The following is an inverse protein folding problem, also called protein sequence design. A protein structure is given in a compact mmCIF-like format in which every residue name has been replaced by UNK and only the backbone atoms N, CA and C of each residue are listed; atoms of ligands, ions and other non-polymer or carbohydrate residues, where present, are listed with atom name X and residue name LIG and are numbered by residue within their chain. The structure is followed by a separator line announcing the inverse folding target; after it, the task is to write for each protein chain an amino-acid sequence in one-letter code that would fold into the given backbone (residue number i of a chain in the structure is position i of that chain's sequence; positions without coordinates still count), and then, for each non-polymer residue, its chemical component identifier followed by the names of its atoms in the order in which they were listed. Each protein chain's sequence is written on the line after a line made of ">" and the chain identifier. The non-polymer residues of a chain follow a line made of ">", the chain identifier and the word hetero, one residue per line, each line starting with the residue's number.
data_IF_000998805046
#
_entry.id   IF_000998805046
#
_cell.length_a   1.000
_cell.length_b   1.000
_cell.length_c   1.000
_cell.angle_alpha   90.00
_cell.angle_beta   90.00
_cell.angle_gamma   90.00
#
_symmetry.space_group_name_H-M   'P 1'
#
loop_
_entity.id
_entity.type
_entity.pdbx_description
1 polymer ?
#
# COMPACT_ATOMS: atom_id res chain seq x y z
N UNK A 1 4.39 47.80 -48.43
CA UNK A 1 3.69 46.94 -47.23
C UNK A 1 5.00 46.33 -46.56
N UNK A 2 3.73 46.76 -44.82
CA UNK A 2 4.87 46.56 -43.92
C UNK A 2 4.14 45.01 -43.55
N UNK A 3 5.31 44.46 -43.69
CA UNK A 3 5.28 42.81 -42.60
C UNK A 3 5.00 43.14 -41.67
N UNK A 4 4.36 42.13 -40.26
CA UNK A 4 4.23 42.39 -39.22
C UNK A 4 4.97 40.63 -38.57
N UNK A 5 5.58 40.84 -38.00
CA UNK A 5 6.32 39.52 -37.55
C UNK A 5 4.82 38.97 -36.36
N UNK A 6 5.29 37.37 -36.63
CA UNK A 6 4.24 36.64 -35.91
C UNK A 6 4.51 36.51 -35.17
N UNK A 7 4.13 36.95 -34.06
CA UNK A 7 4.14 36.74 -32.54
C UNK A 7 3.30 35.28 -32.31
N UNK A 8 4.56 34.03 -31.69
CA UNK A 8 4.98 33.16 -31.32
C UNK A 8 4.38 32.77 -30.09
N UNK A 9 3.60 31.83 -29.54
CA UNK A 9 2.90 31.82 -28.64
C UNK A 9 3.88 31.70 -27.58
N UNK A 10 4.27 32.62 -26.56
CA UNK A 10 4.97 32.62 -25.62
C UNK A 10 4.33 31.56 -24.48
N UNK A 11 5.15 30.62 -24.52
CA UNK A 11 4.91 29.42 -23.71
C UNK A 11 5.37 29.81 -22.23
N UNK A 12 4.48 30.05 -21.23
CA UNK A 12 5.14 30.68 -20.17
C UNK A 12 5.52 28.91 -19.16
N UNK A 13 7.18 29.10 -19.08
CA UNK A 13 7.85 28.38 -18.09
C UNK A 13 6.74 28.17 -16.52
N UNK A 14 6.21 27.14 -16.59
CA UNK A 14 5.72 26.99 -15.15
C UNK A 14 6.72 26.58 -14.22
N UNK A 15 7.06 27.23 -13.42
CA UNK A 15 8.21 26.89 -12.53
C UNK A 15 7.46 26.60 -11.14
N UNK A 16 8.47 25.61 -9.77
CA UNK A 16 8.12 25.27 -8.32
C UNK A 16 7.45 26.52 -8.02
N UNK A 17 7.61 27.09 -8.11
CA UNK A 17 7.16 29.13 -7.00
C UNK A 17 5.57 29.00 -7.51
N UNK A 18 5.23 28.63 -8.74
CA UNK A 18 3.81 28.65 -9.30
C UNK A 18 3.09 27.34 -8.15
N UNK A 19 3.44 26.64 -8.32
CA UNK A 19 2.89 25.30 -7.13
C UNK A 19 2.55 25.45 -5.94
N UNK A 20 3.67 25.81 -5.42
CA UNK A 20 3.97 26.71 -3.81
C UNK A 20 2.67 27.50 -3.82
N UNK A 21 3.10 28.59 -4.76
CA UNK A 21 1.71 29.82 -4.61
C UNK A 21 0.43 28.99 -4.74
N UNK A 22 0.19 28.10 -5.62
CA UNK A 22 -0.84 27.41 -6.04
C UNK A 22 -1.46 26.59 -4.69
N UNK A 23 -0.63 25.89 -3.77
CA UNK A 23 -0.82 25.10 -2.43
C UNK A 23 -0.85 26.08 -1.60
N UNK A 24 -0.61 27.29 -1.78
CA UNK A 24 -0.70 28.42 -0.46
C UNK A 24 -2.29 29.02 -0.62
N UNK A 25 -2.42 29.03 -2.24
CA UNK A 25 -3.52 29.30 -2.37
C UNK A 25 -4.94 28.25 -1.67
N UNK A 26 -4.53 27.43 -2.74
CA UNK A 26 -5.28 26.36 -1.29
C UNK A 26 -5.51 25.63 -0.05
N UNK A 27 -4.55 26.37 0.86
CA UNK A 27 -4.04 26.37 2.27
C UNK A 27 -5.28 27.44 2.62
N UNK A 28 -5.44 28.97 1.99
CA UNK A 28 -6.22 30.18 1.82
C UNK A 28 -7.71 29.92 2.26
N UNK A 29 -7.73 29.29 0.84
CA UNK A 29 -9.68 29.60 0.46
C UNK A 29 -10.24 28.46 1.45
N UNK A 30 -10.23 27.94 2.66
CA UNK A 30 -10.85 26.88 3.12
C UNK A 30 -12.26 27.13 3.04
N UNK A 31 -12.91 26.41 2.89
CA UNK A 31 -14.65 26.42 2.25
C UNK A 31 -15.06 27.09 1.43
N UNK A 32 -15.75 26.73 0.16
CA UNK A 32 -16.55 27.28 -1.13
C UNK A 32 -17.83 26.68 -0.91
N UNK A 33 -18.70 26.72 0.18
CA UNK A 33 -19.71 26.88 -0.13
C UNK A 33 -20.41 28.27 0.56
N UNK A 34 -19.48 29.27 1.07
CA UNK A 34 -19.78 30.63 1.02
C UNK A 34 -18.41 31.61 0.66
N UNK A 35 -19.28 32.36 -0.42
CA UNK A 35 -18.48 33.19 -0.85
C UNK A 35 -19.22 33.57 -2.18
N UNK A 36 -20.41 34.81 -2.04
CA UNK A 36 -21.01 35.49 -2.91
C UNK A 36 -20.31 36.76 -3.61
N UNK A 37 -20.18 36.32 -4.68
CA UNK A 37 -20.28 37.65 -5.82
C UNK A 37 -19.15 38.37 -5.81
N UNK A 38 -18.36 38.07 -6.51
CA UNK A 38 -17.05 39.83 -6.96
C UNK A 38 -16.62 38.89 -8.13
N UNK A 39 -16.96 39.46 -9.38
CA UNK A 39 -16.11 39.57 -10.52
C UNK A 39 -14.96 38.35 -10.93
N UNK A 40 -15.52 38.24 -11.86
CA UNK A 40 -14.95 36.75 -12.75
C UNK A 40 -15.42 37.66 -14.16
N UNK A 41 -13.96 38.15 -14.80
CA UNK A 41 -14.08 38.56 -16.02
C UNK A 41 -13.88 37.11 -17.13
N UNK A 42 -14.71 36.11 -17.14
CA UNK A 42 -14.98 35.45 -17.87
C UNK A 42 -13.51 34.95 -18.81
N UNK A 43 -13.00 34.05 -18.79
CA UNK A 43 -12.40 33.61 -20.17
C UNK A 43 -12.23 32.08 -19.45
N UNK A 44 -13.10 31.08 -20.49
CA UNK A 44 -13.53 29.94 -20.53
C UNK A 44 -13.38 29.60 -21.55
N UNK A 45 -12.43 27.96 -22.32
CA UNK A 45 -12.57 26.90 -21.22
C UNK A 45 -10.82 26.80 -20.86
N UNK A 46 -10.82 26.01 -19.90
CA UNK A 46 -9.78 25.80 -19.04
C UNK A 46 -9.06 25.52 -19.92
N UNK A 47 -7.62 25.94 -19.59
CA UNK A 47 -6.07 25.09 -20.38
C UNK A 47 -5.79 23.66 -19.93
N UNK A 48 -5.86 22.60 -20.49
CA UNK A 48 -5.90 21.27 -20.24
C UNK A 48 -4.29 21.65 -20.80
N UNK A 49 -3.50 20.90 -19.16
CA UNK A 49 -1.96 20.96 -19.48
C UNK A 49 -1.83 19.37 -18.76
N UNK A 50 -1.19 18.59 -19.29
CA UNK A 50 -1.02 17.27 -18.48
C UNK A 50 0.23 17.58 -17.63
N UNK A 51 0.49 16.95 -16.37
CA UNK A 51 1.31 17.15 -15.71
C UNK A 51 2.09 15.81 -15.73
N UNK A 52 3.52 16.10 -16.24
CA UNK A 52 4.56 14.91 -16.45
C UNK A 52 4.53 14.03 -15.30
N UNK A 53 4.69 13.10 -14.96
CA UNK A 53 4.95 12.20 -13.81
C UNK A 53 6.59 12.59 -13.19
N UNK A 54 6.43 12.16 -12.52
CA UNK A 54 7.59 12.38 -11.79
C UNK A 54 9.15 11.20 -12.36
N UNK A 55 9.98 12.30 -12.49
CA UNK A 55 10.92 11.37 -13.30
C UNK A 55 11.61 10.86 -12.09
N UNK A 56 11.45 9.39 -11.76
CA UNK A 56 12.26 8.40 -11.13
C UNK A 56 13.56 8.62 -11.85
N UNK A 57 14.42 8.30 -10.64
CA UNK A 57 15.81 8.11 -10.95
C UNK A 57 16.24 7.49 -12.32
N UNK A 58 17.16 7.94 -13.11
CA UNK A 58 17.20 6.92 -14.56
C UNK A 58 17.45 5.70 -14.46
N UNK A 59 16.07 4.78 -14.46
CA UNK A 59 16.07 3.28 -14.38
C UNK A 59 17.28 2.42 -15.44
N UNK A 60 18.47 1.93 -15.34
CA UNK A 60 19.37 1.19 -16.06
C UNK A 60 17.86 0.61 -17.21
N UNK A 61 18.24 0.49 -18.01
CA UNK A 61 17.37 -0.17 -19.01
C UNK A 61 17.41 -2.03 -18.90
N UNK A 62 16.44 -2.60 -18.70
CA UNK A 62 16.74 -3.58 -18.74
C UNK A 62 16.82 -4.45 -19.89
N UNK A 63 18.15 -5.45 -20.11
CA UNK A 63 18.29 -5.80 -21.45
C UNK A 63 17.61 -6.78 -21.63
N UNK A 64 17.18 -6.98 -23.17
CA UNK A 64 16.32 -7.43 -23.48
C UNK A 64 16.40 -8.91 -23.56
N UNK A 65 17.53 -9.25 -23.17
CA UNK A 65 17.60 -10.92 -22.76
C UNK A 65 17.27 -11.56 -21.70
N UNK A 66 17.63 -10.63 -20.55
CA UNK A 66 17.23 -10.91 -19.17
C UNK A 66 15.57 -10.94 -19.41
N UNK A 67 14.45 -10.25 -20.02
CA UNK A 67 13.53 -10.40 -20.47
C UNK A 67 12.85 -11.54 -20.96
N UNK A 68 13.63 -12.14 -21.45
CA UNK A 68 13.56 -13.05 -22.45
C UNK A 68 13.63 -14.65 -21.67
N UNK A 69 15.01 -14.78 -20.54
CA UNK A 69 15.21 -15.60 -19.90
C UNK A 69 13.96 -16.07 -18.54
N UNK A 70 13.10 -15.22 -18.38
CA UNK A 70 11.80 -14.83 -17.39
C UNK A 70 11.40 -16.23 -17.41
N UNK A 71 11.03 -16.78 -18.79
CA UNK A 71 10.14 -18.24 -18.81
C UNK A 71 11.24 -19.68 -18.82
N UNK A 72 12.53 -19.12 -18.45
CA UNK A 72 13.45 -20.39 -18.83
C UNK A 72 14.05 -20.63 -19.87
N UNK A 73 15.58 -21.14 -19.98
CA UNK A 73 16.03 -21.53 -20.88
C UNK A 73 15.44 -22.10 -21.83
N UNK A 74 15.16 -21.71 -23.21
CA UNK A 74 14.35 -22.41 -24.27
C UNK A 74 14.08 -24.17 -23.96
N UNK A 75 12.74 -24.43 -23.51
CA UNK A 75 12.44 -25.88 -23.12
C UNK A 75 12.34 -25.76 -24.72
N UNK A 76 12.69 -27.34 -25.35
CA UNK A 76 12.44 -27.40 -26.68
C UNK A 76 10.74 -27.60 -26.94
N UNK A 77 10.16 -28.16 -26.10
CA UNK A 77 8.48 -27.56 -25.26
C UNK A 77 8.34 -26.15 -25.56
N UNK A 78 7.56 -25.53 -26.36
CA UNK A 78 7.05 -24.18 -25.83
C UNK A 78 6.05 -23.99 -25.43
N UNK A 79 6.03 -24.40 -23.75
CA UNK A 79 5.04 -23.93 -22.81
C UNK A 79 5.22 -21.90 -22.82
N UNK A 80 3.78 -21.68 -23.36
CA UNK A 80 3.39 -20.52 -23.12
C UNK A 80 3.98 -19.74 -21.50
N UNK A 81 4.28 -18.94 -21.16
CA UNK A 81 4.87 -17.74 -19.87
C UNK A 81 3.20 -17.60 -19.53
N UNK A 82 2.65 -18.13 -18.23
CA UNK A 82 1.88 -17.81 -17.75
C UNK A 82 2.01 -16.96 -16.35
N UNK A 83 1.42 -15.87 -16.11
CA UNK A 83 2.14 -14.86 -14.69
C UNK A 83 1.09 -14.59 -14.42
N UNK A 84 0.92 -14.42 -12.83
CA UNK A 84 -0.16 -13.92 -12.05
C UNK A 84 0.46 -12.45 -11.79
N UNK A 85 -0.35 -11.80 -12.25
CA UNK A 85 -0.18 -10.33 -11.91
C UNK A 85 -0.93 -9.75 -10.19
N UNK A 86 -0.58 -9.40 -9.68
CA UNK A 86 -1.26 -8.59 -8.48
C UNK A 86 -2.03 -7.59 -8.58
N UNK A 87 -3.12 -7.01 -9.40
CA UNK A 87 -3.40 -5.52 -9.54
C UNK A 87 -3.42 -4.76 -8.98
N UNK A 88 -3.64 -4.97 -7.70
CA UNK A 88 -4.13 -4.08 -6.12
C UNK A 88 -3.94 -5.05 -5.10
N UNK A 89 -3.64 -5.27 -3.98
CA UNK A 89 -4.01 -5.73 -2.95
C UNK A 89 -4.44 -4.76 -1.98
N UNK A 90 -6.11 -5.28 -1.69
CA UNK A 90 -6.48 -3.62 -1.20
C UNK A 90 -6.09 -3.66 0.30
N UNK A 91 -5.24 -4.03 1.08
CA UNK A 91 -5.24 -4.07 2.48
C UNK A 91 -3.51 -3.35 2.99
N UNK A 92 -3.58 -2.95 3.98
CA UNK A 92 -2.13 -1.76 4.29
C UNK A 92 -0.99 -2.95 4.70
N UNK A 93 0.36 -2.46 4.50
CA UNK A 93 1.27 -3.20 4.75
C UNK A 93 1.06 -4.33 5.16
N UNK A 94 0.62 -3.92 6.81
CA UNK A 94 1.42 -5.70 7.71
C UNK A 94 0.00 -6.92 7.12
N UNK A 95 -1.09 -6.37 6.58
CA UNK A 95 -2.09 -7.23 6.41
C UNK A 95 -1.68 -7.50 4.48
N UNK A 96 -1.26 -6.64 4.16
CA UNK A 96 -0.92 -6.58 2.30
C UNK A 96 0.09 -7.57 1.89
N UNK A 97 0.74 -7.66 3.47
CA UNK A 97 1.89 -8.70 2.94
C UNK A 97 1.90 -10.35 3.30
N UNK A 98 0.86 -10.27 4.20
CA UNK A 98 -0.15 -11.71 4.47
C UNK A 98 -0.98 -12.26 3.62
N UNK A 99 -1.44 -11.68 2.52
CA UNK A 99 -1.92 -11.40 1.23
C UNK A 99 -1.18 -11.85 0.16
N UNK A 100 0.00 -10.77 0.42
CA UNK A 100 1.29 -11.42 -0.97
C UNK A 100 1.46 -12.60 -0.90
N UNK A 101 1.51 -13.26 0.55
CA UNK A 101 2.31 -14.86 0.46
C UNK A 101 1.06 -15.84 -0.27
N UNK A 102 -0.30 -15.21 0.41
CA UNK A 102 -1.08 -16.06 -0.29
C UNK A 102 -1.20 -16.16 -1.98
N UNK A 103 -1.18 -14.84 -2.18
CA UNK A 103 -0.59 -14.71 -4.08
C UNK A 103 0.41 -15.42 -4.52
N UNK A 104 1.77 -15.66 -3.84
CA UNK A 104 2.63 -16.87 -3.67
C UNK A 104 1.89 -18.09 -4.03
N UNK A 105 1.62 -18.15 -2.51
CA UNK A 105 0.76 -19.76 -2.81
C UNK A 105 -0.16 -20.51 -3.82
N UNK A 106 -0.89 -19.41 -4.20
CA UNK A 106 -1.79 -19.25 -5.50
C UNK A 106 -1.02 -19.31 -6.91
N UNK A 107 -0.02 -18.60 -7.04
CA UNK A 107 0.85 -18.51 -8.20
C UNK A 107 1.33 -19.71 -8.13
N UNK A 108 1.82 -20.58 -7.28
CA UNK A 108 2.78 -21.57 -7.39
C UNK A 108 1.61 -23.10 -7.83
N UNK A 109 0.36 -22.93 -7.41
CA UNK A 109 -0.84 -24.20 -7.52
C UNK A 109 -1.46 -23.89 -8.29
N UNK A 110 -1.15 -22.61 -9.33
CA UNK A 110 -1.58 -22.42 -10.82
C UNK A 110 -0.68 -22.59 -11.49
N UNK A 111 0.35 -22.80 -11.07
CA UNK A 111 1.96 -22.95 -11.95
C UNK A 111 1.96 -21.86 -12.88
N UNK A 112 2.18 -20.47 -12.29
CA UNK A 112 2.12 -19.16 -12.98
C UNK A 112 3.32 -18.46 -12.15
N UNK A 113 3.93 -17.64 -13.05
CA UNK A 113 5.09 -16.92 -12.72
C UNK A 113 4.56 -15.69 -11.82
N UNK A 114 4.53 -15.70 -10.46
CA UNK A 114 4.28 -14.08 -9.97
C UNK A 114 4.75 -13.09 -10.39
N UNK A 115 4.16 -11.89 -10.54
CA UNK A 115 4.56 -10.62 -11.14
C UNK A 115 5.11 -10.01 -9.71
N UNK A 116 5.92 -9.76 -8.95
CA UNK A 116 6.43 -8.67 -8.23
C UNK A 116 5.43 -7.36 -7.84
N UNK A 117 4.85 -7.14 -7.25
CA UNK A 117 3.94 -6.05 -7.19
C UNK A 117 5.05 -4.96 -6.57
N UNK A 118 4.64 -3.48 -7.54
CA UNK A 118 4.88 -2.31 -6.67
C UNK A 118 4.67 -1.96 -5.42
N UNK A 119 5.39 -1.01 -4.69
CA UNK A 119 5.15 -0.74 -2.98
C UNK A 119 5.00 1.00 -3.10
N UNK A 120 3.98 1.38 -2.28
CA UNK A 120 4.27 3.14 -1.85
C UNK A 120 2.87 3.22 -0.84
N UNK A 121 3.15 3.85 0.22
CA UNK A 121 2.18 4.21 0.81
C UNK A 121 1.68 3.39 2.05
N UNK A 122 2.36 2.12 1.64
CA UNK A 122 1.91 1.33 2.61
C UNK A 122 0.53 0.39 1.67
N UNK A 123 1.18 0.73 0.88
CA UNK A 123 0.35 -0.45 -0.39
C UNK A 123 1.05 -1.17 -0.81
N UNK A 124 0.66 -2.23 -1.79
CA UNK A 124 1.15 -3.10 -2.71
C UNK A 124 0.04 -3.34 -4.19
N UNK A 125 0.62 -3.12 -5.40
CA UNK A 125 0.47 -3.22 -6.57
C UNK A 125 0.56 -2.58 -7.52
N UNK A 126 -0.12 -3.46 -8.70
CA UNK A 126 0.57 -3.00 -9.70
C UNK A 126 1.02 -1.71 -10.56
N UNK A 127 0.47 -0.73 -9.85
CA UNK A 127 0.79 0.78 -10.40
C UNK A 127 1.09 1.76 -9.08
N UNK A 128 2.09 1.25 -8.29
CA UNK A 128 2.64 1.92 -6.95
C UNK A 128 3.93 2.69 -7.78
N UNK A 129 4.36 3.30 -6.87
CA UNK A 129 5.65 4.34 -7.22
C UNK A 129 6.85 3.78 -7.39
N UNK A 130 6.92 2.26 -6.26
CA UNK A 130 8.04 2.00 -6.20
C UNK A 130 8.21 0.70 -6.34
N UNK A 131 9.72 0.49 -6.60
CA UNK A 131 9.63 -1.75 -7.08
C UNK A 131 9.88 -2.22 -5.59
N UNK A 132 9.56 -3.21 -5.53
CA UNK A 132 9.22 -4.00 -4.51
C UNK A 132 10.20 -3.92 -3.54
N UNK A 133 11.48 -3.96 -3.94
CA UNK A 133 13.01 -4.40 -3.48
C UNK A 133 13.09 -2.84 -2.27
N UNK A 134 11.99 -1.72 -2.92
CA UNK A 134 12.18 -1.07 -1.52
C UNK A 134 11.55 -1.17 -0.53
N UNK A 135 10.92 -2.23 -0.38
CA UNK A 135 10.25 -2.62 1.18
C UNK A 135 10.66 -4.25 1.30
N UNK A 136 11.15 -4.59 0.57
CA UNK A 136 11.19 -6.16 0.60
C UNK A 136 12.06 -6.51 0.31
N UNK A 137 12.91 -7.65 0.98
CA UNK A 137 14.32 -8.80 0.33
C UNK A 137 13.40 -9.70 -0.40
N UNK A 138 13.95 -9.54 -2.22
CA UNK A 138 13.80 -10.09 -3.08
C UNK A 138 14.32 -11.71 -2.83
N UNK A 139 15.59 -11.62 -1.78
CA UNK A 139 16.12 -13.32 -1.91
C UNK A 139 15.27 -13.82 -1.15
N UNK A 140 14.47 -13.25 -0.10
CA UNK A 140 13.70 -14.33 0.94
C UNK A 140 12.80 -14.96 -0.29
N UNK A 141 12.54 -14.49 -1.66
CA UNK A 141 11.57 -15.33 -2.65
C UNK A 141 12.11 -16.26 -3.30
N UNK A 142 13.71 -16.39 -3.18
CA UNK A 142 14.66 -17.05 -3.78
C UNK A 142 14.78 -18.36 -2.69
N UNK A 143 14.39 -17.99 -1.31
CA UNK A 143 14.54 -18.77 -0.51
C UNK A 143 13.06 -19.82 -0.19
N UNK A 144 11.89 -19.37 -0.96
CA UNK A 144 10.71 -19.87 -0.96
C UNK A 144 10.66 -21.24 -2.07
N UNK A 145 11.76 -20.95 -2.89
CA UNK A 145 11.53 -21.32 -4.47
C UNK A 145 10.50 -21.04 -5.51
N UNK A 146 10.07 -19.90 -5.76
CA UNK A 146 8.83 -19.22 -5.85
C UNK A 146 9.90 -18.33 -6.92
N UNK A 147 8.83 -19.13 -8.59
CA UNK A 147 9.10 -18.29 -9.75
C UNK A 147 8.51 -16.83 -9.52
N UNK A 148 9.22 -15.92 -9.66
CA UNK A 148 8.57 -14.67 -10.30
C UNK A 148 9.41 -13.47 -10.88
N UNK A 149 8.98 -13.06 -11.54
CA UNK A 149 9.57 -11.43 -12.34
C UNK A 149 8.96 -10.08 -11.50
N UNK A 150 10.11 -9.09 -11.72
CA UNK A 150 9.95 -7.88 -11.54
C UNK A 150 9.14 -7.10 -12.41
N UNK A 151 8.52 -6.10 -11.63
CA UNK A 151 6.96 -5.54 -12.56
C UNK A 151 7.96 -5.12 -14.30
N UNK A 152 8.95 -4.35 -13.96
CA UNK A 152 9.39 -3.62 -15.08
C UNK A 152 9.58 -4.58 -16.15
N UNK A 153 10.79 -6.10 -15.54
CA UNK A 153 10.99 -7.03 -16.67
C UNK A 153 9.79 -7.57 -16.59
N UNK A 154 8.71 -8.08 -16.27
CA UNK A 154 7.07 -8.36 -16.59
C UNK A 154 6.38 -7.06 -18.18
N UNK A 155 6.93 -6.76 -17.71
CA UNK A 155 6.72 -4.95 -18.58
C UNK A 155 7.49 -5.06 -19.80
N UNK A 156 8.63 -5.23 -19.71
CA UNK A 156 9.41 -5.24 -21.07
C UNK A 156 9.07 -6.47 -22.15
N UNK A 157 9.05 -7.96 -20.93
CA UNK A 157 8.64 -9.06 -21.83
C UNK A 157 7.26 -8.69 -22.36
N UNK A 158 6.31 -7.84 -22.01
CA UNK A 158 4.98 -7.62 -22.55
C UNK A 158 5.56 -6.67 -23.76
N UNK A 159 6.16 -5.74 -23.48
CA UNK A 159 6.77 -4.63 -24.70
C UNK A 159 7.37 -5.25 -25.81
N UNK A 160 8.12 -6.41 -25.37
CA UNK A 160 8.94 -7.02 -26.64
C UNK A 160 8.16 -8.16 -27.79
N UNK A 161 6.71 -8.51 -27.27
CA UNK A 161 5.86 -9.55 -28.02
C UNK A 161 5.35 -8.41 -29.22
N UNK A 162 5.01 -9.92 -30.43
CA UNK A 162 5.04 -9.13 -31.70
C UNK A 162 3.53 -9.08 -31.41
N UNK A 163 2.70 -10.42 -30.82
CA UNK A 163 1.14 -10.20 -30.49
C UNK A 163 0.86 -9.75 -29.19
N UNK A 164 -0.14 -9.42 -29.17
CA UNK A 164 -0.91 -9.26 -27.45
C UNK A 164 -1.03 -10.59 -26.79
N UNK A 165 -0.39 -10.10 -25.64
CA UNK A 165 -1.09 -11.17 -24.43
C UNK A 165 -2.18 -11.76 -24.26
N UNK A 166 -2.76 -12.67 -24.35
CA UNK A 166 -4.58 -12.64 -23.97
C UNK A 166 -3.76 -12.48 -22.12
N UNK A 167 -5.47 -11.96 -21.90
CA UNK A 167 -5.08 -11.41 -20.23
C UNK A 167 -6.83 -11.42 -19.56
N UNK A 168 -7.15 -12.03 -18.21
CA UNK A 168 -8.10 -12.07 -17.58
C UNK A 168 -7.76 -11.07 -16.56
N UNK A 169 -8.59 -10.40 -15.99
CA UNK A 169 -9.28 -9.75 -14.64
C UNK A 169 -9.99 -10.19 -13.62
N UNK A 170 -9.18 -10.65 -12.69
CA UNK A 170 -10.64 -11.42 -11.93
C UNK A 170 -10.53 -10.59 -10.20
N UNK A 171 -11.68 -10.25 -10.00
CA UNK A 171 -11.64 -9.62 -8.51
C UNK A 171 -12.20 -10.63 -7.70
N UNK A 172 -11.17 -10.52 -6.82
CA UNK A 172 -11.69 -11.94 -5.48
C UNK A 172 -12.12 -10.75 -4.31
N UNK A 173 -13.15 -10.80 -3.88
CA UNK A 173 -14.04 -9.85 -2.60
C UNK A 173 -14.43 -11.17 -1.63
N UNK A 174 -14.63 -10.37 -0.50
CA UNK A 174 -15.30 -10.99 0.54
C UNK A 174 -16.75 -10.30 0.67
N UNK A 175 -17.76 -11.07 1.27
CA UNK A 175 -18.96 -10.81 1.34
C UNK A 175 -19.60 -11.58 2.80
N UNK A 176 -20.52 -10.87 3.16
CA UNK A 176 -20.90 -11.37 4.47
C UNK A 176 -22.42 -12.44 4.23
N UNK A 177 -22.35 -13.19 5.10
CA UNK A 177 -23.58 -14.52 4.83
C UNK A 177 -24.59 -13.85 4.26
N UNK A 178 -25.41 -12.62 5.40
CA UNK A 178 -26.36 -12.20 4.86
C UNK A 178 -26.40 -11.65 3.39
N UNK A 179 -24.99 -10.69 3.40
CA UNK A 179 -25.11 -10.37 1.62
C UNK A 179 -25.38 -11.01 0.37
N UNK A 180 -24.69 -12.51 0.78
CA UNK A 180 -24.37 -13.92 0.22
C UNK A 180 -25.68 -14.30 -0.26
N UNK A 181 -26.60 -14.37 1.08
CA UNK A 181 -27.76 -15.20 0.92
C UNK A 181 -29.01 -14.39 0.07
N UNK A 182 -28.49 -12.90 0.13
CA UNK A 182 -29.62 -12.20 -0.33
C UNK A 182 -29.27 -11.85 -1.98
N UNK A 183 -27.64 -12.53 -2.23
CA UNK A 183 -27.47 -12.16 -3.63
C UNK A 183 -27.60 -13.42 -4.35
N UNK A 184 -27.84 -14.42 -3.84
CA UNK A 184 -28.16 -16.18 -4.50
C UNK A 184 -29.82 -16.48 -4.49
N UNK A 185 -30.38 -16.27 -2.79
CA UNK A 185 -31.69 -16.74 -2.64
C UNK A 185 -31.71 -18.51 -2.13
N UNK A 186 -32.83 -18.76 -2.25
CA UNK A 186 -32.66 -20.39 -1.69
C UNK A 186 -32.00 -20.99 -2.34
N UNK A 187 -31.13 -21.27 -3.98
CA UNK A 187 -30.29 -21.86 -4.61
C UNK A 187 -29.26 -22.46 -3.87
N UNK A 188 -28.95 -22.49 -2.55
CA UNK A 188 -27.59 -22.61 -2.10
C UNK A 188 -27.51 -24.44 -1.69
N UNK A 189 -26.69 -24.51 -2.26
CA UNK A 189 -25.81 -25.65 -2.36
C UNK A 189 -25.05 -25.56 -0.91
N UNK A 190 -25.03 -26.57 -0.18
CA UNK A 190 -24.89 -26.12 1.25
C UNK A 190 -23.61 -26.36 1.69
N UNK A 191 -22.60 -26.66 0.95
CA UNK A 191 -20.87 -26.39 0.91
C UNK A 191 -20.11 -25.32 -0.04
N UNK A 192 -20.63 -24.35 -0.57
CA UNK A 192 -20.16 -23.86 -1.59
C UNK A 192 -19.96 -22.48 -0.35
N UNK A 193 -18.25 -22.41 -0.15
CA UNK A 193 -18.07 -20.91 0.59
C UNK A 193 -17.48 -19.75 -0.91
N UNK A 194 -17.60 -19.90 -2.40
CA UNK A 194 -17.33 -19.37 -3.18
C UNK A 194 -18.13 -19.19 -4.24
N UNK A 195 -18.23 -18.23 -4.86
CA UNK A 195 -19.04 -18.19 -6.27
C UNK A 195 -18.46 -17.22 -6.86
N UNK A 196 -18.84 -17.49 -8.26
CA UNK A 196 -18.20 -17.31 -9.37
C UNK A 196 -19.03 -16.47 -10.30
N UNK A 197 -19.37 -14.73 -10.81
CA UNK A 197 -20.05 -14.11 -11.18
C UNK A 197 -19.65 -13.55 -12.38
N UNK A 198 -19.74 -12.98 -13.27
CA UNK A 198 -19.50 -12.15 -14.35
C UNK A 198 -20.02 -10.49 -13.40
N UNK A 199 -19.04 -9.87 -13.81
CA UNK A 199 -19.63 -8.68 -13.32
C UNK A 199 -19.00 -7.25 -14.06
N UNK A 200 -19.92 -6.19 -14.39
CA UNK A 200 -19.76 -5.21 -15.13
C UNK A 200 -18.53 -3.99 -14.09
N UNK A 201 -19.01 -4.10 -12.89
CA UNK A 201 -18.06 -3.27 -12.21
C UNK A 201 -16.45 -3.95 -11.87
N UNK A 202 -15.82 -3.80 -13.03
CA UNK A 202 -14.32 -3.87 -13.14
C UNK A 202 -13.48 -2.43 -12.84
N UNK A 203 -12.39 -2.78 -11.89
CA UNK A 203 -11.34 -1.97 -11.97
C UNK A 203 -10.72 -1.17 -13.33
N UNK A 204 -10.95 -0.25 -13.32
CA UNK A 204 -10.42 0.96 -14.53
C UNK A 204 -8.79 -0.16 -15.19
N UNK A 205 -9.98 -0.54 -16.11
CA UNK A 205 -9.21 -1.85 -17.44
C UNK A 205 -8.67 0.16 -17.88
N UNK A 206 -8.50 1.38 -18.44
CA UNK A 206 -7.94 1.88 -18.81
C UNK A 206 -6.28 2.33 -18.11
N UNK A 207 -6.37 2.05 -16.76
CA UNK A 207 -5.40 2.06 -16.37
C UNK A 207 -4.47 1.07 -16.42
N UNK A 208 -4.20 -0.28 -17.25
CA UNK A 208 -3.70 -1.27 -17.21
C UNK A 208 -3.36 -1.22 -18.57
N UNK A 209 -4.16 -0.90 -19.83
CA UNK A 209 -4.10 -0.72 -20.71
C UNK A 209 -3.06 0.51 -21.20
N UNK A 210 -2.88 1.54 -20.12
CA UNK A 210 -2.17 2.59 -20.24
C UNK A 210 -0.85 2.28 -20.04
N UNK A 211 -0.64 1.42 -18.96
CA UNK A 211 0.66 1.12 -18.33
C UNK A 211 0.92 -0.66 -19.32
N UNK A 212 0.05 -1.19 -19.95
CA UNK A 212 0.87 -2.55 -20.23
C UNK A 212 0.19 -2.42 -22.12
N UNK A 213 0.21 -1.58 -22.74
CA UNK A 213 -0.90 -1.47 -24.23
C UNK A 213 -0.98 -2.99 -25.02
N UNK A 214 -0.15 -3.57 -24.80
CA UNK A 214 -0.10 -4.77 -25.75
C UNK A 214 -0.78 -6.00 -24.95
N UNK A 215 -1.43 -5.62 -23.82
CA UNK A 215 -2.24 -6.65 -22.83
C UNK A 215 -3.96 -6.79 -23.61
N UNK A 216 -4.96 -7.85 -24.06
CA UNK A 216 -5.66 -7.97 -24.31
C UNK A 216 -6.99 -8.74 -23.97
N UNK A 217 -7.78 -7.81 -22.88
CA UNK A 217 -8.80 -8.48 -22.33
C UNK A 217 -10.44 -9.24 -23.10
N UNK A 218 -10.06 -9.04 -24.58
CA UNK A 218 -11.25 -9.25 -25.62
C UNK A 218 -11.53 -10.70 -25.11
N UNK A 219 -11.00 -11.22 -24.67
CA UNK A 219 -11.32 -13.03 -25.24
C UNK A 219 -12.05 -13.48 -23.21
N UNK A 220 -11.76 -12.62 -22.02
CA UNK A 220 -12.00 -12.42 -21.02
C UNK A 220 -12.62 -12.22 -20.61
N UNK A 221 -14.09 -12.71 -20.19
CA UNK A 221 -15.14 -11.69 -19.65
C UNK A 221 -14.44 -11.04 -18.29
N UNK A 222 -14.80 -10.00 -17.76
CA UNK A 222 -14.86 -10.09 -16.47
C UNK A 222 -15.54 -10.97 -15.08
N UNK A 223 -14.32 -11.37 -14.43
CA UNK A 223 -14.70 -11.99 -13.18
C UNK A 223 -14.68 -11.67 -11.75
N UNK A 224 -16.21 -12.06 -10.63
CA UNK A 224 -15.58 -11.75 -9.48
C UNK A 224 -15.91 -13.08 -8.86
N UNK A 225 -14.82 -13.37 -8.09
CA UNK A 225 -15.45 -14.30 -7.33
C UNK A 225 -15.09 -13.98 -5.55
N UNK A 226 -15.88 -13.86 -5.02
CA UNK A 226 -16.56 -13.87 -3.99
C UNK A 226 -16.63 -15.16 -3.03
N UNK A 227 -16.04 -14.31 -1.65
CA UNK A 227 -15.83 -15.39 -0.78
C UNK A 227 -16.82 -15.01 0.75
N UNK A 228 -17.18 -16.02 1.16
CA UNK A 228 -18.42 -15.47 2.02
C UNK A 228 -17.56 -15.53 3.63
N UNK A 229 -17.80 -14.63 4.49
CA UNK A 229 -17.42 -14.80 5.87
C UNK A 229 -18.80 -14.16 6.66
N UNK A 230 -18.30 -14.48 8.13
CA UNK A 230 -17.54 -15.99 8.84
C UNK A 230 -17.38 -17.07 7.96
N UNK A 231 -16.45 -17.90 7.95
CA UNK A 231 -16.53 -19.02 7.20
C UNK A 231 -16.90 -20.32 7.95
N UNK A 232 -17.66 -20.86 7.47
CA UNK A 232 -18.52 -22.23 8.09
C UNK A 232 -17.46 -23.38 8.26
N UNK A 233 -16.81 -23.61 7.91
CA UNK A 233 -15.46 -24.20 8.08
C UNK A 233 -14.28 -24.11 7.97
N UNK A 234 -13.56 -23.91 8.91
CA UNK A 234 -11.95 -23.66 8.81
C UNK A 234 -10.90 -24.79 8.20
N UNK A 235 -11.55 -25.83 7.73
CA UNK A 235 -10.66 -27.25 7.78
C UNK A 235 -9.34 -26.59 6.58
N UNK A 236 -8.72 -27.57 6.79
CA UNK A 236 -7.40 -28.04 5.19
C UNK A 236 -7.54 -27.83 4.20
N UNK A 237 -8.89 -27.75 3.92
CA UNK A 237 -8.93 -28.58 2.44
C UNK A 237 -9.15 -26.87 1.35
N UNK A 238 -9.84 -25.87 2.58
CA UNK A 238 -10.09 -24.61 1.51
C UNK A 238 -9.04 -24.09 0.78
N UNK A 239 -8.01 -24.25 1.11
CA UNK A 239 -7.18 -23.64 -0.23
C UNK A 239 -7.01 -24.28 -1.52
N UNK A 240 -7.26 -25.26 -1.35
CA UNK A 240 -7.21 -26.74 -2.59
C UNK A 240 -8.80 -26.14 -3.25
N UNK A 241 -9.65 -25.81 -1.99
CA UNK A 241 -11.36 -25.49 -3.00
C UNK A 241 -11.21 -24.13 -3.36
N UNK A 242 -10.66 -23.11 -2.88
CA UNK A 242 -10.04 -21.90 -3.67
C UNK A 242 -9.78 -21.30 -4.76
N UNK A 243 -7.73 -22.74 -5.21
CA UNK A 243 -7.47 -23.28 -6.21
C UNK A 243 -7.94 -23.07 -7.35
N UNK A 244 -9.22 -24.42 -7.00
CA UNK A 244 -10.03 -25.16 -8.09
C UNK A 244 -11.36 -23.89 -8.92
N UNK A 245 -11.97 -23.24 -7.41
CA UNK A 245 -12.60 -22.38 -7.55
C UNK A 245 -12.07 -21.00 -9.12
N UNK A 246 -10.79 -20.33 -8.29
CA UNK A 246 -10.34 -19.86 -9.26
C UNK A 246 -9.73 -20.13 -10.78
N UNK A 247 -9.48 -21.60 -10.83
CA UNK A 247 -9.10 -22.35 -11.84
C UNK A 247 -10.64 -22.88 -12.87
N UNK A 248 -11.40 -22.62 -12.13
CA UNK A 248 -12.66 -22.76 -12.86
C UNK A 248 -13.64 -21.48 -13.64
N UNK A 249 -12.93 -20.47 -12.85
CA UNK A 249 -13.73 -19.19 -12.54
C UNK A 249 -13.02 -19.05 -14.16
N UNK A 250 -11.59 -19.26 -14.07
CA UNK A 250 -10.79 -18.19 -15.66
C UNK A 250 -11.51 -19.42 -16.81
N UNK A 251 -12.28 -20.46 -16.59
CA UNK A 251 -12.45 -21.35 -17.76
C UNK A 251 -14.11 -20.99 -18.52
N UNK A 252 -14.65 -19.74 -17.41
CA UNK A 252 -15.89 -19.60 -17.93
C UNK A 252 -16.03 -19.58 -19.12
N UNK A 253 -17.20 -19.83 -19.97
CA UNK A 253 -17.41 -19.75 -21.40
C UNK A 253 -17.68 -17.83 -21.46
N UNK A 254 -17.12 -17.56 -22.25
CA UNK A 254 -17.31 -15.91 -22.82
C UNK A 254 -18.14 -16.12 -23.57
N UNK A 255 -19.54 -15.73 -24.04
CA UNK A 255 -20.95 -15.99 -24.38
C UNK A 255 -20.39 -14.80 -25.66
N UNK A 256 -20.15 -15.07 -27.24
CA UNK A 256 -19.67 -14.33 -27.79
C UNK A 256 -20.88 -14.10 -28.95
N UNK A 257 -20.82 -13.68 -30.37
CA UNK A 257 -22.39 -14.00 -31.03
C UNK A 257 -21.85 -14.83 -31.86
N UNK A 258 -20.92 -15.68 -31.66
CA UNK A 258 -20.57 -16.94 -32.85
C UNK A 258 -20.89 -18.13 -32.34
N UNK A 259 -21.29 -18.37 -30.83
CA UNK A 259 -21.24 -19.28 -30.17
C UNK A 259 -20.41 -19.42 -28.22
N UNK A 260 -20.88 -20.50 -27.71
CA UNK A 260 -20.03 -20.57 -26.68
C UNK A 260 -18.72 -21.30 -26.81
N UNK A 261 -17.44 -20.65 -26.80
CA UNK A 261 -16.52 -21.23 -27.08
C UNK A 261 -15.71 -20.95 -25.31
N UNK A 262 -15.39 -22.54 -24.91
CA UNK A 262 -14.82 -22.13 -23.64
C UNK A 262 -12.91 -21.47 -23.85
N UNK A 263 -13.15 -19.99 -23.12
CA UNK A 263 -11.62 -19.43 -23.74
C UNK A 263 -9.77 -19.94 -23.14
N UNK A 264 -9.25 -19.76 -23.94
CA UNK A 264 -7.71 -20.80 -23.43
C UNK A 264 -7.33 -20.00 -22.47
N UNK A 265 -6.64 -20.94 -21.34
CA UNK A 265 -5.73 -20.38 -20.17
C UNK A 265 -5.19 -18.97 -20.64
N UNK A 266 -5.42 -17.69 -20.29
CA UNK A 266 -4.63 -16.48 -20.46
C UNK A 266 -3.27 -16.66 -19.96
N UNK A 267 -2.66 -15.80 -20.83
CA UNK A 267 -1.35 -15.48 -20.63
C UNK A 267 -0.94 -14.68 -19.64
N UNK A 268 -1.91 -13.86 -18.84
CA UNK A 268 -2.28 -13.03 -17.87
C UNK A 268 -3.06 -13.24 -16.68
N UNK A 269 -2.64 -14.07 -15.56
CA UNK A 269 -4.16 -13.50 -15.15
C UNK A 269 -3.91 -12.67 -13.81
N UNK A 270 -4.65 -11.07 -13.87
CA UNK A 270 -4.65 -10.20 -13.21
C UNK A 270 -5.63 -10.45 -12.29
N UNK A 271 -5.33 -10.14 -10.68
CA UNK A 271 -5.75 -10.37 -9.72
C UNK A 271 -6.05 -9.12 -8.99
N UNK A 272 -7.38 -8.65 -8.57
CA UNK A 272 -7.52 -7.51 -7.54
C UNK A 272 -7.79 -8.11 -6.48
N UNK A 273 -6.95 -8.11 -5.21
CA UNK A 273 -7.24 -9.05 -4.07
C UNK A 273 -7.55 -7.83 -2.98
N UNK A 274 -8.87 -8.59 -3.16
CA UNK A 274 -9.90 -7.53 -1.83
C UNK A 274 -10.93 -8.31 -0.75
N UNK A 275 -9.36 -8.96 -0.31
CA UNK A 275 -9.86 -9.72 1.11
C UNK A 275 -9.58 -9.07 2.30
N UNK A 276 -10.11 -9.58 3.49
CA UNK A 276 -10.15 -8.94 4.79
C UNK A 276 -9.21 -9.53 5.75
N UNK A 277 -9.78 -11.14 5.18
CA UNK A 277 -9.18 -12.76 5.92
C UNK A 277 -8.98 -13.16 5.21
N UNK A 278 -7.62 -13.94 5.81
CA UNK A 278 -6.89 -15.23 4.75
C UNK A 278 -7.36 -15.86 4.62
N UNK A 279 -7.25 -16.90 3.33
CA UNK A 279 -7.74 -18.10 2.61
C UNK A 279 -6.72 -19.12 3.31
N UNK A 280 -5.32 -18.61 3.00
CA UNK A 280 -4.24 -19.95 2.77
C UNK A 280 -3.90 -19.40 4.65
N UNK A 281 -3.32 -20.41 5.20
CA UNK A 281 -2.42 -20.20 6.36
C UNK A 281 -1.28 -19.86 5.83
N UNK A 282 -0.76 -18.48 5.95
CA UNK A 282 0.17 -17.80 6.02
C UNK A 282 0.95 -17.51 7.18
N UNK A 283 2.49 -18.18 7.12
CA UNK A 283 4.01 -18.05 7.77
C UNK A 283 4.38 -16.65 7.94
N UNK A 284 4.18 -15.89 8.60
CA UNK A 284 4.40 -14.23 8.05
C UNK A 284 6.15 -14.66 8.50
N UNK A 285 6.82 -15.44 8.00
CA UNK A 285 8.27 -15.41 8.30
C UNK A 285 8.90 -15.52 7.02
N UNK A 286 8.16 -15.86 5.94
CA UNK A 286 8.38 -15.86 5.00
C UNK A 286 9.24 -14.60 4.24
N UNK A 287 8.25 -13.53 4.48
CA UNK A 287 8.93 -12.37 3.53
C UNK A 287 9.42 -11.21 4.27
N UNK A 288 10.48 -11.23 4.23
CA UNK A 288 11.87 -10.48 4.77
C UNK A 288 11.75 -8.89 4.26
N UNK A 289 11.74 -7.83 5.00
CA UNK A 289 11.94 -6.54 5.05
C UNK A 289 13.35 -6.28 4.07
N UNK A 290 13.03 -5.23 3.25
CA UNK A 290 14.85 -4.65 2.93
C UNK A 290 15.82 -4.44 3.52
N UNK A 291 16.80 -5.03 3.46
CA UNK A 291 18.16 -4.83 4.40
C UNK A 291 18.02 -3.08 4.97
N UNK A 292 18.08 -2.54 3.83
CA UNK A 292 18.02 -0.69 3.83
C UNK A 292 17.31 -0.67 5.36
N UNK A 293 16.33 -1.19 5.76
CA UNK A 293 15.61 -0.71 6.75
C UNK A 293 16.11 -1.21 8.01
N UNK A 294 16.62 -2.59 7.91
CA UNK A 294 17.56 -2.89 9.30
C UNK A 294 18.76 -2.17 9.23
N UNK A 295 19.51 -1.46 8.20
CA UNK A 295 20.48 -0.82 8.73
C UNK A 295 19.76 0.48 9.14
N UNK A 296 19.11 1.71 8.38
CA UNK A 296 18.61 2.46 8.92
C UNK A 296 18.19 2.18 10.39
N UNK A 297 17.00 1.30 10.77
CA UNK A 297 16.72 1.34 12.07
C UNK A 297 17.80 0.92 12.95
N UNK A 298 18.89 0.29 12.66
CA UNK A 298 20.24 -0.16 13.87
C UNK A 298 20.95 1.50 13.66
N UNK A 299 20.44 2.65 12.88
CA UNK A 299 21.55 3.98 12.75
C UNK A 299 20.46 4.99 14.53
N UNK A 300 19.28 4.93 13.96
CA UNK A 300 18.71 6.00 14.08
C UNK A 300 17.75 5.56 15.46
N UNK A 301 17.77 4.35 16.26
CA UNK A 301 17.02 3.56 17.14
C UNK A 301 17.92 4.15 18.64
N UNK A 302 17.48 4.16 19.79
CA UNK A 302 18.20 4.56 20.94
C UNK A 302 19.02 2.80 20.95
N UNK A 303 20.30 3.88 21.56
CA UNK A 303 21.37 2.64 21.45
C UNK A 303 21.38 1.65 22.79
N UNK A 304 20.65 2.48 23.91
CA UNK A 304 20.36 2.14 25.01
C UNK A 304 19.02 1.09 25.11
N UNK A 305 18.72 0.39 26.16
CA UNK A 305 17.25 -0.71 26.30
C UNK A 305 16.35 1.04 26.34
N UNK A 306 15.55 0.68 25.78
CA UNK A 306 13.85 1.52 25.21
C UNK A 306 12.69 1.31 25.53
N UNK A 307 11.60 1.62 25.84
CA UNK A 307 10.54 1.56 25.87
C UNK A 307 9.68 2.39 24.42
N UNK A 308 9.28 1.21 23.65
CA UNK A 308 8.46 1.71 22.99
C UNK A 308 6.82 1.81 23.24
N UNK A 309 6.18 3.09 22.65
CA UNK A 309 4.64 3.12 22.55
C UNK A 309 4.38 2.98 21.13
N UNK A 310 3.10 2.08 20.48
CA UNK A 310 2.39 2.40 19.23
C UNK A 310 1.05 2.89 19.78
N UNK A 311 1.12 3.72 18.80
CA UNK A 311 -0.54 4.45 19.39
C UNK A 311 -0.53 4.85 17.98
N UNK A 312 -2.09 4.68 17.59
CA UNK A 312 -2.51 4.86 16.47
C UNK A 312 -4.19 5.56 16.38
N UNK A 313 -4.24 6.98 16.18
CA UNK A 313 -5.05 7.96 16.48
C UNK A 313 -6.05 8.32 15.32
N UNK A 314 -5.96 7.42 14.49
CA UNK A 314 -6.58 7.64 13.05
C UNK A 314 -7.75 6.80 12.97
N UNK A 315 -8.11 6.03 13.83
CA UNK A 315 -9.61 5.70 14.50
C UNK A 315 -10.09 5.40 15.74
N UNK A 316 -9.40 6.45 16.35
CA UNK A 316 -9.48 7.12 17.57
C UNK A 316 -10.82 7.88 17.56
N UNK A 317 -12.15 8.12 18.31
CA UNK A 317 -13.30 9.19 18.12
C UNK A 317 -12.25 10.45 18.60
N UNK A 318 -12.32 11.23 17.70
CA UNK A 318 -11.76 12.55 18.45
C UNK A 318 -11.70 13.35 19.56
N UNK A 319 -12.73 13.63 20.26
CA UNK A 319 -13.28 13.45 21.48
C UNK A 319 -12.55 12.60 22.82
N UNK A 320 -12.16 11.49 22.53
CA UNK A 320 -11.48 10.71 23.18
C UNK A 320 -9.96 10.57 23.54
N UNK A 321 -9.18 11.01 22.43
CA UNK A 321 -8.01 11.73 22.22
C UNK A 321 -6.78 12.18 23.21
N UNK A 322 -7.79 13.63 24.24
CA UNK A 322 -6.80 14.05 25.09
C UNK A 322 -7.10 12.85 26.50
N UNK A 323 -8.09 11.99 26.42
CA UNK A 323 -8.09 11.23 27.96
C UNK A 323 -7.57 10.24 27.33
N UNK A 324 -6.99 9.39 25.84
CA UNK A 324 -6.13 8.47 25.93
C UNK A 324 -4.88 9.10 25.93
N UNK A 325 -4.39 10.53 25.43
CA UNK A 325 -2.98 11.58 25.37
C UNK A 325 -3.03 10.70 27.69
N UNK A 326 -3.89 11.23 28.16
CA UNK A 326 -3.75 11.02 29.61
C UNK A 326 -3.68 9.90 29.77
N UNK A 327 -4.52 9.10 29.74
CA UNK A 327 -4.05 7.50 30.28
C UNK A 327 -2.88 6.55 29.60
N UNK A 328 -2.82 7.12 28.45
CA UNK A 328 -1.29 6.72 28.00
C UNK A 328 -0.09 7.34 28.54
N UNK A 329 0.31 8.51 29.29
CA UNK A 329 1.21 8.75 30.00
C UNK A 329 1.07 8.67 31.30
N UNK A 330 -0.15 8.20 32.33
CA UNK A 330 -0.20 7.25 33.50
C UNK A 330 0.34 5.69 33.29
N UNK A 331 0.55 5.39 31.97
CA UNK A 331 0.55 3.98 31.82
C UNK A 331 1.84 3.80 31.59
N UNK A 332 3.09 5.12 31.20
CA UNK A 332 4.49 5.19 30.75
C UNK A 332 4.81 5.60 32.22
N UNK A 333 4.10 6.28 32.94
CA UNK A 333 4.68 6.67 34.27
C UNK A 333 4.77 5.46 35.05
N UNK A 334 3.52 4.94 35.38
CA UNK A 334 3.95 3.83 36.19
C UNK A 334 4.87 2.08 35.51
N UNK A 335 4.82 2.15 34.28
CA UNK A 335 5.71 1.37 34.06
C UNK A 335 7.63 1.76 34.20
N UNK A 336 7.72 2.85 34.17
CA UNK A 336 8.88 3.40 34.10
C UNK A 336 9.11 3.73 36.00
N UNK A 337 8.25 3.92 36.62
CA UNK A 337 7.85 3.59 37.90
C UNK A 337 8.62 2.47 38.45
N UNK A 338 8.54 1.12 37.94
CA UNK A 338 8.97 -0.11 38.69
C UNK A 338 10.33 -0.48 37.76
N UNK A 339 11.05 -0.15 38.92
CA UNK A 339 12.66 -0.40 39.06
C UNK A 339 13.13 -1.97 38.30
N UNK A 340 12.55 -2.70 38.55
CA UNK A 340 12.80 -4.09 37.44
C UNK A 340 12.04 -3.89 36.43
N UNK A 341 11.02 -3.40 35.79
CA UNK A 341 10.74 -3.13 34.41
C UNK A 341 11.55 -2.20 33.58
N UNK A 342 11.97 -1.24 34.21
CA UNK A 342 12.74 0.48 33.65
C UNK A 342 14.16 0.46 33.58
N UNK A 343 14.74 -0.82 34.09
CA UNK A 343 16.44 -0.84 34.33
C UNK A 343 16.73 -0.38 33.05
N UNK A 344 17.36 0.73 33.11
CA UNK A 344 18.09 1.00 32.40
C UNK A 344 17.86 2.01 30.92
N UNK A 345 16.12 2.32 31.23
CA UNK A 345 15.24 2.76 30.03
C UNK A 345 15.76 4.15 30.35
N UNK A 346 16.49 4.95 29.16
CA UNK A 346 16.44 6.58 29.24
C UNK A 346 15.83 7.34 27.80
N UNK A 347 14.80 6.03 27.00
CA UNK A 347 14.89 6.76 26.02
C UNK A 347 13.28 6.50 25.79
N UNK A 348 11.81 6.88 25.32
CA UNK A 348 10.97 6.62 25.46
C UNK A 348 10.10 6.98 23.75
N UNK A 349 10.47 5.56 23.05
CA UNK A 349 10.04 5.89 21.24
C UNK A 349 8.54 6.00 21.05
N UNK A 350 8.59 6.73 20.55
CA UNK A 350 6.77 6.60 20.03
C UNK A 350 6.24 7.02 18.28
N UNK A 351 5.98 5.49 18.08
CA UNK A 351 5.03 4.94 17.06
C UNK A 351 3.89 5.65 16.43
N UNK A 352 3.42 7.12 16.26
CA UNK A 352 2.24 7.04 16.16
C UNK A 352 2.31 8.21 14.56
N UNK A 353 1.05 7.72 14.11
CA UNK A 353 0.06 8.67 13.09
C UNK A 353 0.17 10.23 12.75
N UNK A 354 0.68 10.80 14.24
CA UNK A 354 0.56 12.25 14.59
C UNK A 354 2.21 12.53 14.63
N UNK A 355 2.31 14.19 14.52
CA UNK A 355 3.51 14.76 14.53
C UNK A 355 3.58 15.37 16.12
N UNK A 356 4.85 15.11 16.19
CA UNK A 356 4.86 15.74 17.90
C UNK A 356 6.38 16.55 17.19
N UNK A 357 6.64 16.85 15.97
CA UNK A 357 7.74 18.26 15.89
C UNK A 357 7.09 19.37 16.21
N UNK A 358 7.57 20.55 16.95
CA UNK A 358 6.99 22.18 16.99
C UNK A 358 6.34 22.66 15.84
N UNK A 359 5.77 22.05 14.80
CA UNK A 359 4.76 22.46 13.90
C UNK A 359 4.17 23.81 14.59
N UNK A 360 4.30 24.84 13.79
CA UNK A 360 2.80 25.70 13.95
C UNK A 360 1.69 25.30 13.48
N UNK A 361 1.32 24.24 12.85
CA UNK A 361 0.03 22.91 12.75
C UNK A 361 0.46 21.72 12.61
N UNK A 362 -0.34 21.09 13.45
CA UNK A 362 0.10 19.61 13.05
C UNK A 362 0.40 19.10 11.30
N UNK A 363 0.84 18.20 11.78
CA UNK A 363 0.58 17.72 9.72
C UNK A 363 0.49 15.97 9.86
N UNK A 364 -0.35 15.51 9.29
CA UNK A 364 -0.77 14.05 8.87
C UNK A 364 -0.05 13.46 8.90
N UNK A 365 0.69 12.14 9.07
CA UNK A 365 2.00 11.27 8.91
C UNK A 365 0.94 10.20 8.07
N UNK A 366 -0.17 9.87 8.10
CA UNK A 366 -0.80 9.03 7.38
C UNK A 366 -1.63 8.98 6.56
N UNK A 367 -1.63 8.58 4.95
CA UNK A 367 -2.97 8.82 4.28
C UNK A 367 -4.48 8.82 4.93
N UNK A 368 -4.51 7.84 6.15
CA UNK A 368 -5.31 7.62 6.88
C UNK A 368 -6.29 8.55 7.67
N UNK A 369 -5.24 9.50 8.37
CA UNK A 369 -5.83 10.44 9.15
C UNK A 369 -6.09 11.59 8.04
N UNK A 370 -7.13 11.91 8.13
CA UNK A 370 -7.92 12.49 7.11
C UNK A 370 -8.30 14.03 7.44
N UNK A 371 -7.96 14.45 9.11
CA UNK A 371 -8.74 15.39 9.46
C UNK A 371 -8.01 15.91 10.75
N UNK A 372 -6.81 16.68 11.20
CA UNK A 372 -6.69 16.95 12.33
C UNK A 372 -7.48 18.56 12.90
N UNK A 373 -8.44 17.71 14.13
CA UNK A 373 -8.96 18.87 15.01
C UNK A 373 -7.77 19.44 16.38
N UNK A 374 -8.56 20.13 16.99
CA UNK A 374 -7.98 20.68 18.05
C UNK A 374 -7.50 19.27 19.02
N UNK A 375 -8.21 18.41 19.69
CA UNK A 375 -8.16 17.15 20.25
C UNK A 375 -6.91 16.51 19.86
N UNK A 376 -6.21 16.78 18.56
CA UNK A 376 -5.13 15.72 18.22
C UNK A 376 -4.07 16.90 18.91
N UNK A 377 -4.59 18.26 18.50
CA UNK A 377 -3.71 19.02 18.98
C UNK A 377 -3.04 19.07 20.69
N UNK A 378 -4.27 18.84 21.28
CA UNK A 378 -4.26 18.78 22.99
C UNK A 378 -3.80 17.18 23.60
N UNK A 379 -3.53 16.52 22.59
CA UNK A 379 -3.33 14.91 22.73
C UNK A 379 -1.71 14.86 22.90
N UNK A 380 -1.41 15.94 21.76
CA UNK A 380 -0.14 15.79 21.23
C UNK A 380 0.49 16.74 22.27
N UNK A 381 -0.27 18.08 22.73
CA UNK A 381 0.85 19.17 23.82
C UNK A 381 0.53 18.05 25.30
N UNK A 382 -0.07 17.44 25.06
CA UNK A 382 -0.70 16.50 26.39
C UNK A 382 0.87 15.62 26.55
N UNK A 383 1.20 15.17 25.44
CA UNK A 383 2.19 13.93 25.76
C UNK A 383 3.33 14.99 25.64
N UNK A 384 3.78 15.93 24.81
CA UNK A 384 5.07 17.03 24.70
C UNK A 384 5.21 16.85 26.69
N UNK A 385 4.22 17.90 26.87
CA UNK A 385 4.33 18.91 28.16
C UNK A 385 4.83 17.70 29.17
N UNK A 386 4.31 16.37 29.16
CA UNK A 386 4.96 15.17 30.33
C UNK A 386 6.52 15.17 29.84
N UNK A 387 7.10 15.27 29.09
CA UNK A 387 8.28 14.73 28.60
C UNK A 387 9.35 16.28 28.97
N UNK A 388 8.57 17.48 29.17
CA UNK A 388 9.74 18.29 29.44
C UNK A 388 10.23 18.69 30.89
N UNK A 389 10.79 19.86 31.10
CA UNK A 389 12.03 20.01 31.97
C UNK A 389 10.58 20.18 33.68
N UNK A 390 9.31 20.58 33.56
CA UNK A 390 8.45 20.44 35.10
C UNK A 390 7.67 19.30 34.11
N UNK A 391 7.55 18.45 33.67
CA UNK A 391 6.48 16.94 32.88
C UNK A 391 6.78 15.93 34.03
N UNK A 392 5.92 15.23 34.41
CA UNK A 392 5.85 14.38 35.40
C UNK A 392 6.72 12.69 34.47
N UNK A 393 7.55 12.65 33.44
CA UNK A 393 8.42 12.16 32.95
C UNK A 393 9.58 12.50 32.61
N UNK A 394 9.93 14.51 33.08
CA UNK A 394 10.87 15.47 32.62
C UNK A 394 12.49 14.13 32.59
N UNK A 395 12.60 13.09 33.40
CA UNK A 395 13.99 12.32 33.24
C UNK A 395 14.24 11.66 31.74
N UNK A 396 13.31 11.21 31.46
CA UNK A 396 13.61 10.21 30.10
C UNK A 396 13.26 11.12 28.60
N UNK A 397 13.80 11.18 27.56
CA UNK A 397 13.74 11.05 26.36
C UNK A 397 12.41 10.75 25.84
N UNK A 398 11.44 12.04 25.15
CA UNK A 398 10.69 11.56 23.77
C UNK A 398 11.48 11.38 22.90
N UNK A 399 11.61 10.49 21.71
CA UNK A 399 11.62 10.65 20.36
C UNK A 399 10.82 9.64 19.70
N UNK A 400 10.91 10.43 18.27
CA UNK A 400 10.13 9.93 17.12
C UNK A 400 10.82 9.65 16.22
N UNK A 401 10.48 9.03 15.03
CA UNK A 401 11.03 9.27 13.62
C UNK A 401 11.42 9.89 13.21
N UNK A 402 10.67 11.07 13.46
CA UNK A 402 11.12 12.14 12.51
C UNK A 402 12.29 12.90 13.03
N UNK A 403 12.18 12.94 14.48
CA UNK A 403 13.24 13.63 15.13
C UNK A 403 14.62 13.00 15.00
N UNK A 404 14.12 11.73 14.77
CA UNK A 404 15.50 10.88 14.56
C UNK A 404 16.14 10.56 13.13
N UNK A 405 15.13 11.13 12.23
CA UNK A 405 15.88 11.12 10.44
C UNK A 405 16.82 12.53 10.53
N UNK A 406 15.17 13.69 11.32
CA UNK A 406 16.27 14.95 11.37
C UNK A 406 17.56 15.19 11.73
N UNK A 407 17.71 14.63 12.65
CA UNK A 407 19.13 14.40 13.24
C UNK A 407 20.17 13.73 12.21
N UNK A 408 20.03 12.63 11.63
CA UNK A 408 20.59 11.83 10.80
C UNK A 408 20.78 12.73 9.56
N UNK A 409 19.51 13.60 9.00
CA UNK A 409 20.12 13.90 7.50
C UNK A 409 21.11 15.02 7.64
N UNK A 410 21.10 15.50 8.55
CA UNK A 410 22.28 16.72 9.14
C UNK A 410 23.84 16.13 8.75
N UNK A 411 23.85 15.07 9.29
CA UNK A 411 25.34 14.14 8.38
C UNK A 411 25.23 13.65 7.50
N UNK A 412 24.57 14.32 6.21
CA UNK A 412 24.91 14.39 4.58
C UNK A 412 24.88 12.60 4.11
N UNK A 413 23.99 11.94 4.64
CA UNK A 413 23.80 10.52 4.38
C UNK A 413 22.21 10.63 3.72
N UNK A 414 21.92 10.00 2.66
CA UNK A 414 20.77 10.14 1.88
C UNK A 414 19.62 10.96 1.47
N UNK A 415 20.04 11.35 0.01
CA UNK A 415 18.59 12.33 -0.82
C UNK A 415 18.08 11.29 -1.14
N UNK A 416 17.47 10.11 -0.50
CA UNK A 416 16.64 9.29 -0.44
C UNK A 416 14.97 9.12 -0.86
N UNK A 417 14.50 9.92 -1.63
CA UNK A 417 12.88 10.15 -2.07
C UNK A 417 11.72 9.17 -1.14
N UNK A 418 12.36 7.80 -1.24
CA UNK A 418 12.09 6.92 -0.93
C UNK A 418 11.68 6.83 0.68
N UNK A 419 12.21 7.56 1.26
CA UNK A 419 12.33 7.98 3.13
C UNK A 419 11.20 8.63 3.26
N UNK A 420 10.52 9.74 1.82
CA UNK A 420 9.34 10.11 1.86
C UNK A 420 7.96 9.25 2.38
N UNK A 421 8.02 8.61 1.66
CA UNK A 421 7.22 7.21 1.45
C UNK A 421 6.78 7.41 3.07
N UNK A 422 5.19 7.45 3.37
CA UNK A 422 4.44 7.03 4.25
C UNK A 422 4.50 5.77 5.19
N UNK A 423 4.41 4.53 3.68
CA UNK A 423 4.89 3.02 4.37
C UNK A 423 6.07 2.91 4.73
N UNK A 424 7.26 3.44 4.24
CA UNK A 424 8.46 3.39 4.35
C UNK A 424 8.66 3.42 5.65
N UNK A 425 7.95 4.82 6.31
CA UNK A 425 7.96 5.11 7.44
C UNK A 425 7.75 4.83 8.68
N UNK A 426 6.77 4.16 8.34
CA UNK A 426 5.47 3.49 9.31
C UNK A 426 6.22 1.94 9.28
N UNK A 427 6.95 1.32 8.54
CA UNK A 427 8.03 -0.15 8.66
C UNK A 427 8.74 0.02 9.68
N UNK A 428 9.50 1.54 9.39
CA UNK A 428 10.61 1.96 10.13
C UNK A 428 10.35 2.18 11.44
N UNK A 429 9.18 2.79 11.98
CA UNK A 429 8.76 2.71 13.57
C UNK A 429 8.72 1.10 13.99
N UNK A 430 8.14 0.33 13.13
CA UNK A 430 7.43 -0.84 13.54
C UNK A 430 8.67 -2.04 13.77
N UNK A 431 10.07 -1.84 12.63
CA UNK A 431 10.79 -2.33 13.18
C UNK A 431 11.90 -1.87 14.51
N UNK A 432 11.48 -0.64 14.81
CA UNK A 432 12.69 -0.03 15.67
C UNK A 432 11.70 -0.28 17.17
N UNK A 433 10.08 -0.09 17.00
CA UNK A 433 9.32 -0.52 17.86
C UNK A 433 9.12 -2.55 18.28
N UNK A 434 9.88 -3.04 17.22
CA UNK A 434 9.72 -4.70 17.86
C UNK A 434 11.28 -5.27 18.29
N UNK A 435 11.64 -3.73 18.56
CA UNK A 435 13.38 -4.30 19.19
C UNK A 435 13.64 -3.36 20.51
N UNK A 436 12.53 -3.12 21.02
CA UNK A 436 12.35 -2.16 21.92
C UNK A 436 12.08 -3.36 23.04
N UNK A 437 13.21 -2.58 24.47
CA UNK A 437 12.95 -3.82 25.63
C UNK A 437 11.61 -4.39 26.20
N UNK A 438 10.82 -2.86 26.27
CA UNK A 438 9.48 -2.72 26.76
C UNK A 438 8.46 -2.31 25.67
N UNK A 439 7.44 -2.58 25.52
CA UNK A 439 6.32 -2.31 24.40
C UNK A 439 4.85 -1.57 24.73
N UNK A 440 4.71 -0.93 24.36
CA UNK A 440 3.40 -0.56 24.96
C UNK A 440 2.47 -0.45 23.54
N UNK A 441 1.81 -1.32 23.22
CA UNK A 441 0.67 -1.38 22.24
C UNK A 441 -1.10 -0.50 22.68
N UNK A 442 -0.98 -0.26 21.87
CA UNK A 442 -2.76 0.58 21.71
C UNK A 442 -3.53 -0.80 22.24
N UNK A 443 -4.46 0.46 23.53
CA UNK A 443 -5.76 -0.46 23.58
C UNK A 443 -7.08 -0.18 22.95
N UNK A 444 -8.14 -0.67 23.31
CA UNK A 444 -9.43 -1.10 22.74
C UNK A 444 -10.07 0.48 22.85
N UNK A 445 -10.89 1.50 22.26
CA UNK A 445 -11.12 2.96 22.27
C UNK A 445 -10.28 3.96 22.17
N UNK A 446 -8.70 3.61 22.69
CA UNK A 446 -7.41 4.49 22.45
C UNK A 446 -6.53 4.34 21.44
N UNK A 447 -6.99 3.38 20.41
CA UNK A 447 -6.09 3.08 19.20
C UNK A 447 -6.30 2.44 18.22
N UNK A 448 -7.99 1.84 18.49
CA UNK A 448 -8.69 1.17 17.63
C UNK A 448 -10.23 0.80 18.05
N UNK A 449 -11.06 1.38 17.42
CA UNK A 449 -12.56 1.53 17.82
C UNK A 449 -13.23 0.11 17.98
N UNK A 450 -12.12 -1.23 18.07
CA UNK A 450 -13.17 -2.36 17.77
C UNK A 450 -11.99 -3.74 18.76
#
# INVERSE_FOLDING_TARGET
>A
ERSTPSQGAKVFKVDRSILEKLEYLHKVSGDLDELDIMAWNGRWPPLVTSIPEPRLPHKKSVSYEAAIELCGPRSVTRSPCHFLLPYRIAEQESKARQHLLQLIALAQALNRILVLPNVGKSRMGAFLGWEFEAYYDVSSLNELGVAFAKMDYFKAWIDSRRNTSSAALMVITEKSAATFDAIIGDQRPSYQDYYIRSTDNMPDIGRIKARFPNVNFVGHGAISLDVVYPRKDPALEMPFRFVRAVQNAVKLPVINETGTQMPPDPDILAIDWNLRHAIFPSSLSALRYSPRFAELSREISPSEPYLAVHWRTETVPHENLPHCAHALINKIRDILRDSAVAKGIGTVWLASDLSFEPLRKPVSKSGTLKMLTEFHQEAVRTVQASFQTDGELAQWKLRSLEQSLNVSHSRNIYDAPWLNDAGVRGILDKIIAAEATVFISGTKGCSHVR
#
